data_IF_820474373374
#
_entry.id   IF_820474373374
#
_cell.length_a   1.000
_cell.length_b   1.000
_cell.length_c   1.000
_cell.angle_alpha   90.00
_cell.angle_beta   90.00
_cell.angle_gamma   90.00
#
_symmetry.space_group_name_H-M   'P 1'
#
loop_
_entity.id
_entity.type
_entity.pdbx_description
1 polymer ?
#
# COMPACT_ATOMS: atom_id res chain seq x y z
N UNK A 1 -39.29 12.71 14.45
CA UNK A 1 -38.56 12.80 16.14
C UNK A 1 -37.60 13.90 16.14
N UNK A 2 -37.94 14.94 16.50
CA UNK A 2 -36.82 16.39 15.90
C UNK A 2 -35.62 16.17 16.79
N UNK A 3 -34.69 16.17 15.81
CA UNK A 3 -33.53 16.09 16.64
C UNK A 3 -33.25 17.39 17.43
N UNK A 4 -32.71 17.24 18.79
CA UNK A 4 -32.44 18.59 20.08
C UNK A 4 -31.35 18.45 19.72
N UNK A 5 -30.57 19.62 19.14
CA UNK A 5 -28.96 19.52 19.73
C UNK A 5 -28.36 21.04 18.70
N UNK A 6 -26.98 20.85 18.67
CA UNK A 6 -26.08 21.97 18.33
C UNK A 6 -25.65 21.88 16.61
N UNK A 7 -25.84 20.52 16.26
CA UNK A 7 -25.77 19.96 14.91
C UNK A 7 -26.70 19.84 14.09
N UNK A 8 -27.91 20.41 14.93
CA UNK A 8 -29.22 20.62 13.86
C UNK A 8 -29.19 22.69 13.33
N UNK A 9 -28.93 23.26 14.85
CA UNK A 9 -28.73 24.12 14.83
C UNK A 9 -27.28 25.13 13.30
N UNK A 10 -26.74 23.81 13.64
CA UNK A 10 -25.41 24.05 12.15
C UNK A 10 -26.13 24.06 10.58
N UNK A 11 -27.08 22.90 10.69
CA UNK A 11 -27.62 22.39 9.50
C UNK A 11 -28.17 23.52 9.09
N UNK A 12 -29.43 23.81 10.00
CA UNK A 12 -30.30 25.19 9.72
C UNK A 12 -29.31 26.79 9.38
N UNK A 13 -28.38 26.37 9.05
CA UNK A 13 -27.19 27.79 9.05
C UNK A 13 -27.45 29.00 10.25
N UNK A 14 -28.06 28.55 11.63
CA UNK A 14 -27.60 29.65 12.74
C UNK A 14 -26.73 29.66 13.30
N UNK A 15 -25.67 28.43 13.40
CA UNK A 15 -24.33 28.82 13.66
C UNK A 15 -23.68 28.46 12.23
N UNK A 16 -22.24 28.79 12.05
CA UNK A 16 -21.65 28.64 11.06
C UNK A 16 -20.75 27.30 11.42
N UNK A 17 -19.95 26.93 12.26
CA UNK A 17 -19.30 25.39 12.73
C UNK A 17 -18.85 25.86 14.26
N UNK A 18 -18.80 24.67 14.12
CA UNK A 18 -18.79 24.29 15.92
C UNK A 18 -17.41 22.89 15.85
N UNK A 19 -16.25 23.25 16.44
CA UNK A 19 -15.28 22.22 16.60
C UNK A 19 -14.78 23.07 18.47
N UNK A 20 -14.33 21.48 18.54
CA UNK A 20 -12.56 21.77 19.99
C UNK A 20 -12.23 22.85 19.62
N UNK A 21 -11.29 22.98 20.29
CA UNK A 21 -10.16 24.08 20.09
C UNK A 21 -8.42 23.11 20.20
N UNK A 22 -7.69 23.03 19.28
CA UNK A 22 -6.34 22.27 19.60
C UNK A 22 -5.95 22.86 20.98
N UNK A 23 -5.03 22.53 21.40
CA UNK A 23 -3.89 22.70 22.48
C UNK A 23 -2.98 24.07 22.52
N UNK A 24 -2.32 24.31 20.77
CA UNK A 24 -1.85 25.52 20.31
C UNK A 24 -1.30 25.01 18.85
N UNK A 25 -0.16 25.97 18.93
CA UNK A 25 0.57 25.35 17.35
C UNK A 25 1.62 24.32 17.39
N UNK A 26 1.60 23.52 16.03
CA UNK A 26 2.08 22.65 16.19
C UNK A 26 3.98 22.67 15.78
N UNK A 27 4.06 24.00 15.83
CA UNK A 27 6.03 23.82 15.63
C UNK A 27 6.00 24.92 16.98
N UNK A 28 7.45 24.86 17.24
CA UNK A 28 7.96 24.60 18.28
C UNK A 28 8.75 25.62 18.12
N UNK A 29 8.75 27.01 18.44
CA UNK A 29 9.24 28.15 18.70
C UNK A 29 11.01 27.90 19.16
N UNK A 30 11.73 28.13 17.77
CA UNK A 30 13.63 27.61 17.48
C UNK A 30 13.98 27.80 19.09
N UNK A 31 13.70 28.55 20.22
CA UNK A 31 14.28 28.72 21.16
C UNK A 31 13.82 28.03 22.71
N UNK A 32 12.63 26.89 22.37
CA UNK A 32 12.28 26.17 23.50
C UNK A 32 13.46 24.95 23.44
N UNK A 33 14.93 25.07 24.30
CA UNK A 33 15.68 23.52 24.40
C UNK A 33 15.36 22.66 25.40
N UNK A 34 14.48 23.16 26.31
CA UNK A 34 13.60 22.19 27.59
C UNK A 34 12.31 21.48 26.66
N UNK A 35 12.48 19.95 27.00
CA UNK A 35 11.29 18.91 26.41
C UNK A 35 10.56 19.17 27.60
N UNK A 36 10.59 19.77 28.73
CA UNK A 36 9.17 19.81 29.86
C UNK A 36 8.11 20.99 29.50
N UNK A 37 8.11 21.84 28.16
CA UNK A 37 7.36 22.85 27.49
C UNK A 37 6.60 22.50 26.67
N UNK A 38 6.64 21.06 26.23
CA UNK A 38 5.89 20.43 24.98
C UNK A 38 4.32 20.60 25.15
N UNK A 39 3.45 21.09 24.37
CA UNK A 39 2.53 21.14 24.43
C UNK A 39 1.81 19.28 23.62
N UNK A 40 0.94 18.84 24.03
CA UNK A 40 0.35 17.42 23.65
C UNK A 40 0.68 17.32 21.87
N UNK A 41 0.15 18.47 21.57
CA UNK A 41 0.17 18.25 19.86
C UNK A 41 1.67 18.26 18.99
N UNK A 42 2.56 19.76 19.84
CA UNK A 42 3.85 19.40 19.58
C UNK A 42 4.73 17.88 19.69
N UNK A 43 4.39 17.20 21.02
CA UNK A 43 4.77 16.31 21.11
C UNK A 43 4.67 15.09 20.01
N UNK A 44 3.09 15.05 19.87
CA UNK A 44 2.82 13.98 18.83
C UNK A 44 3.47 14.32 17.75
N UNK A 45 3.36 15.84 17.25
CA UNK A 45 4.13 15.89 16.11
C UNK A 45 5.63 15.58 15.87
N UNK A 46 6.36 16.05 16.88
CA UNK A 46 7.70 15.54 17.02
C UNK A 46 8.06 14.13 16.66
N UNK A 47 7.59 13.32 17.65
CA UNK A 47 7.67 12.01 17.88
C UNK A 47 7.21 10.91 16.76
N UNK A 48 5.76 11.48 16.30
CA UNK A 48 5.57 10.77 15.46
C UNK A 48 4.60 11.12 14.30
N UNK A 49 3.90 12.38 13.96
CA UNK A 49 3.59 12.66 13.06
C UNK A 49 4.57 13.41 12.02
N UNK A 50 6.14 12.39 11.74
CA UNK A 50 6.88 13.58 10.92
C UNK A 50 7.50 12.04 10.11
N UNK A 51 7.51 12.27 8.54
CA UNK A 51 8.17 10.92 7.80
C UNK A 51 9.32 10.89 8.14
N UNK A 52 10.19 11.49 8.93
CA UNK A 52 11.84 10.94 9.56
C UNK A 52 11.19 10.22 10.81
N UNK A 53 9.97 9.72 11.49
CA UNK A 53 9.88 8.86 12.41
C UNK A 53 9.11 7.69 11.93
N UNK A 54 8.95 7.38 10.96
CA UNK A 54 8.35 5.97 10.68
C UNK A 54 8.93 4.71 10.46
N UNK A 55 10.20 4.62 11.50
CA UNK A 55 10.67 3.71 11.58
C UNK A 55 10.07 3.34 12.93
N UNK A 56 9.33 4.24 14.34
CA UNK A 56 9.42 4.26 15.43
C UNK A 56 8.20 3.69 15.77
N UNK A 57 7.92 2.92 16.61
CA UNK A 57 6.43 2.49 17.30
C UNK A 57 5.73 3.65 17.72
N UNK A 58 4.19 3.72 17.31
CA UNK A 58 3.26 4.66 17.32
C UNK A 58 3.00 5.10 18.60
N UNK A 59 3.27 6.38 19.54
CA UNK A 59 2.67 6.18 20.73
C UNK A 59 0.72 6.42 20.96
N UNK A 60 0.43 5.15 20.71
CA UNK A 60 -0.89 5.05 21.14
C UNK A 60 -1.29 5.66 22.19
N UNK A 61 -1.12 5.57 23.13
CA UNK A 61 -1.80 6.42 24.71
C UNK A 61 -1.60 7.81 24.51
N UNK A 62 -0.69 8.49 23.97
CA UNK A 62 -0.39 10.12 23.26
C UNK A 62 -1.69 10.69 22.05
N UNK A 63 -1.71 9.27 21.41
CA UNK A 63 -3.29 9.57 20.61
C UNK A 63 -4.18 9.83 21.22
N UNK A 64 -4.29 8.39 21.57
CA UNK A 64 -5.81 8.46 22.84
C UNK A 64 -6.01 9.62 23.90
N UNK A 65 -4.94 10.23 24.40
CA UNK A 65 -5.15 11.09 25.18
C UNK A 65 -5.47 12.50 24.72
N UNK A 66 -4.77 13.04 23.06
CA UNK A 66 -5.78 13.92 22.68
C UNK A 66 -6.73 13.68 21.90
N UNK A 67 -6.57 12.88 20.56
CA UNK A 67 -7.81 12.79 19.56
C UNK A 67 -8.84 11.45 20.12
N UNK A 68 -9.24 10.74 21.55
CA UNK A 68 -9.97 10.10 22.03
C UNK A 68 -9.49 8.63 20.91
N UNK A 69 -10.12 7.47 21.56
CA UNK A 69 -10.37 6.35 21.75
C UNK A 69 -10.72 5.94 19.99
N UNK A 70 -11.39 6.56 19.70
CA UNK A 70 -11.65 6.09 18.50
C UNK A 70 -10.82 6.29 17.31
N UNK A 71 -9.87 7.69 17.69
CA UNK A 71 -9.25 7.70 16.39
C UNK A 71 -7.66 7.20 17.03
N UNK A 72 -7.23 6.62 18.38
CA UNK A 72 -6.49 5.63 19.20
C UNK A 72 -6.72 4.16 18.75
N UNK A 73 -8.02 3.80 18.01
CA UNK A 73 -8.28 2.51 17.66
C UNK A 73 -7.67 2.65 16.22
N UNK A 74 -8.28 3.26 15.73
CA UNK A 74 -7.75 3.18 13.92
C UNK A 74 -6.32 2.91 13.68
N UNK A 75 -5.36 3.68 14.95
CA UNK A 75 -3.98 3.93 14.71
C UNK A 75 -3.41 2.84 15.01
N UNK A 76 -4.22 1.98 16.14
CA UNK A 76 -3.92 0.76 16.80
C UNK A 76 -3.88 -0.59 15.75
N UNK A 77 -4.87 -0.26 15.15
CA UNK A 77 -5.34 -1.28 13.88
C UNK A 77 -4.44 -1.36 12.57
N UNK A 78 -4.20 0.56 12.35
CA UNK A 78 -3.55 0.51 11.38
C UNK A 78 -1.86 -0.29 11.43
N UNK A 79 -1.26 0.21 12.68
CA UNK A 79 -0.07 0.14 12.88
C UNK A 79 -0.04 -2.42 13.50
N UNK A 80 -1.20 -2.51 13.64
CA UNK A 80 -1.08 -4.27 14.11
C UNK A 80 -0.79 -4.49 12.13
N UNK A 81 -2.07 -3.92 11.56
CA UNK A 81 -1.94 -4.93 10.29
C UNK A 81 -0.88 -4.46 9.48
N UNK A 82 0.06 -3.07 9.28
CA UNK A 82 1.38 -2.78 8.29
C UNK A 82 2.09 -3.92 9.31
N UNK A 83 2.24 -4.20 10.78
CA UNK A 83 3.12 -5.02 11.73
C UNK A 83 3.10 -6.40 10.72
N UNK A 84 1.64 -6.99 10.50
CA UNK A 84 1.44 -8.38 9.61
C UNK A 84 1.57 -8.12 8.42
N UNK A 85 1.72 -7.86 7.54
CA UNK A 85 2.14 -7.13 6.42
C UNK A 85 3.22 -7.51 6.58
N UNK A 86 4.03 -7.51 6.92
CA UNK A 86 5.65 -7.56 6.82
C UNK A 86 5.79 -8.94 6.62
N UNK A 87 5.35 -10.23 7.36
CA UNK A 87 6.14 -11.21 7.40
C UNK A 87 5.75 -11.61 5.79
N UNK A 88 4.47 -11.20 5.74
CA UNK A 88 3.89 -11.70 4.04
C UNK A 88 4.45 -11.04 2.88
N UNK A 89 4.84 -9.86 3.14
CA UNK A 89 5.80 -9.38 1.88
C UNK A 89 7.23 -10.20 1.85
N UNK A 90 7.70 -10.35 3.14
CA UNK A 90 8.80 -11.37 3.19
C UNK A 90 8.77 -12.60 1.90
N UNK A 91 7.67 -12.90 2.35
CA UNK A 91 7.56 -14.37 2.04
C UNK A 91 6.96 -13.98 0.49
N UNK A 92 6.68 -12.71 0.23
CA UNK A 92 6.04 -12.55 -1.42
C UNK A 92 7.87 -12.04 -2.41
N UNK A 93 8.33 -11.23 -1.19
CA UNK A 93 9.50 -11.15 -1.85
C UNK A 93 10.38 -12.47 -2.35
N UNK A 94 10.61 -13.52 -1.50
CA UNK A 94 11.17 -14.57 -1.16
C UNK A 94 10.86 -14.98 -2.85
N UNK A 95 9.16 -15.58 -2.78
CA UNK A 95 8.72 -16.10 -4.00
C UNK A 95 8.38 -15.26 -5.41
N UNK A 96 8.82 -14.17 -5.43
CA UNK A 96 9.30 -13.21 -6.85
C UNK A 96 10.47 -13.32 -6.88
N UNK A 97 12.06 -13.62 -5.93
CA UNK A 97 13.51 -13.98 -6.38
C UNK A 97 13.09 -14.95 -7.05
N UNK A 98 12.23 -15.88 -6.23
CA UNK A 98 12.95 -17.20 -7.19
C UNK A 98 12.00 -17.28 -8.47
N UNK A 99 10.88 -17.04 -8.86
CA UNK A 99 10.87 -16.43 -10.04
C UNK A 99 11.42 -15.75 -11.25
N UNK A 100 11.95 -14.82 -10.54
CA UNK A 100 13.48 -14.38 -11.56
C UNK A 100 14.37 -14.55 -11.72
N UNK A 101 14.61 -15.82 -10.99
CA UNK A 101 15.92 -16.98 -11.13
C UNK A 101 15.34 -17.68 -12.25
N UNK A 102 13.72 -18.32 -11.96
CA UNK A 102 13.66 -19.03 -12.97
C UNK A 102 13.07 -19.05 -13.88
N UNK A 103 13.02 -17.86 -14.10
CA UNK A 103 12.61 -17.30 -15.60
C UNK A 103 13.04 -17.25 -16.94
N UNK A 104 14.89 -17.58 -16.88
CA UNK A 104 15.34 -17.94 -17.98
C UNK A 104 15.99 -19.84 -18.21
N UNK A 105 15.43 -20.40 -17.00
CA UNK A 105 15.45 -21.44 -16.92
C UNK A 105 14.18 -22.52 -17.81
N UNK A 106 13.06 -21.56 -17.69
CA UNK A 106 11.59 -22.39 -18.23
C UNK A 106 12.18 -22.91 -19.82
N UNK A 107 11.82 -24.24 -20.13
CA UNK A 107 11.92 -24.46 -21.49
C UNK A 107 11.25 -23.41 -22.37
N UNK A 108 9.34 -23.88 -22.21
CA UNK A 108 8.51 -23.19 -23.19
C UNK A 108 8.67 -21.90 -23.63
N UNK A 109 9.36 -20.96 -22.47
CA UNK A 109 9.71 -19.47 -22.77
C UNK A 109 11.29 -19.12 -23.45
N UNK A 110 12.55 -20.27 -22.98
CA UNK A 110 13.36 -20.25 -23.95
C UNK A 110 13.32 -20.76 -25.54
N UNK A 111 12.08 -21.82 -25.68
CA UNK A 111 11.79 -22.08 -27.32
C UNK A 111 10.96 -20.79 -27.67
N UNK A 112 10.17 -20.01 -27.02
CA UNK A 112 9.49 -19.02 -27.92
C UNK A 112 10.32 -17.61 -28.34
N UNK A 113 11.54 -17.60 -27.50
CA UNK A 113 12.26 -16.32 -27.38
C UNK A 113 13.65 -17.39 -28.35
N UNK A 114 13.68 -18.23 -28.83
CA UNK A 114 15.06 -18.71 -29.39
C UNK A 114 14.25 -19.01 -31.04
N UNK A 115 12.71 -19.09 -31.33
CA UNK A 115 12.21 -19.47 -32.72
C UNK A 115 12.24 -18.74 -33.57
N UNK A 116 12.72 -16.90 -33.39
CA UNK A 116 12.77 -16.09 -34.35
C UNK A 116 11.30 -16.25 -35.55
N UNK A 117 11.78 -15.94 -36.36
CA UNK A 117 10.63 -16.05 -37.59
C UNK A 117 10.34 -17.87 -38.23
N UNK A 118 10.45 -18.51 -37.17
CA UNK A 118 9.92 -19.62 -37.81
C UNK A 118 7.93 -20.34 -37.22
N UNK A 119 8.03 -19.84 -35.97
CA UNK A 119 6.31 -19.92 -36.10
C UNK A 119 5.50 -18.65 -36.47
N UNK A 120 4.39 -18.98 -37.42
CA UNK A 120 3.72 -17.64 -37.98
C UNK A 120 2.72 -17.22 -37.40
N UNK A 121 1.74 -17.00 -36.71
CA UNK A 121 0.57 -16.53 -35.74
C UNK A 121 -0.27 -15.86 -36.63
N UNK A 122 -1.73 -16.62 -36.68
CA UNK A 122 -2.63 -16.06 -36.80
C UNK A 122 -3.07 -14.45 -35.73
N UNK A 123 -3.61 -13.75 -37.01
CA UNK A 123 -3.96 -12.22 -36.43
C UNK A 123 -5.21 -12.47 -35.32
N UNK A 124 -5.73 -11.93 -34.43
CA UNK A 124 -6.33 -11.62 -33.64
C UNK A 124 -7.79 -10.98 -34.06
N UNK A 125 -7.61 -10.14 -35.05
CA UNK A 125 -8.47 -9.49 -36.07
C UNK A 125 -8.46 -10.28 -37.85
N UNK A 126 -9.84 -9.77 -38.40
CA UNK A 126 -9.98 -10.05 -39.66
C UNK A 126 -8.91 -9.25 -40.42
N UNK A 127 -8.26 -9.72 -41.60
CA UNK A 127 -7.68 -9.15 -42.31
C UNK A 127 -7.84 -7.71 -42.97
N UNK A 128 -9.16 -8.16 -43.38
CA UNK A 128 -10.13 -6.74 -43.59
C UNK A 128 -10.23 -5.43 -42.80
N UNK A 129 -9.83 -5.45 -41.22
CA UNK A 129 -9.62 -4.82 -40.70
C UNK A 129 -8.15 -4.63 -40.55
N UNK A 130 -7.24 -4.75 -41.16
CA UNK A 130 -5.85 -4.73 -41.03
C UNK A 130 -5.18 -5.12 -39.79
N UNK A 131 -5.68 -6.68 -39.38
CA UNK A 131 -4.61 -7.20 -38.54
C UNK A 131 -3.40 -7.77 -39.76
N UNK A 132 -2.88 -8.00 -39.17
CA UNK A 132 -1.41 -8.61 -39.95
C UNK A 132 -1.13 -9.48 -38.73
N UNK A 133 -0.47 -10.69 -39.59
CA UNK A 133 0.13 -11.96 -38.93
C UNK A 133 1.62 -11.79 -38.34
N UNK A 134 1.40 -12.15 -37.16
CA UNK A 134 2.92 -11.93 -36.34
C UNK A 134 3.37 -13.21 -35.96
N UNK A 135 4.95 -13.01 -35.28
CA UNK A 135 5.71 -14.12 -35.22
C UNK A 135 5.81 -14.05 -33.70
N UNK A 136 5.79 -15.88 -33.21
CA UNK A 136 5.33 -15.97 -31.71
C UNK A 136 6.87 -15.38 -31.29
N UNK A 137 7.57 -15.54 -31.95
CA UNK A 137 8.87 -14.63 -30.94
C UNK A 137 8.83 -13.38 -30.41
N UNK A 138 7.47 -12.96 -31.32
CA UNK A 138 7.84 -11.19 -30.92
C UNK A 138 7.05 -11.22 -29.32
N UNK A 139 6.30 -12.08 -28.74
CA UNK A 139 5.93 -11.88 -27.20
C UNK A 139 7.05 -12.54 -26.58
N UNK A 140 7.72 -12.96 -27.17
CA UNK A 140 8.81 -13.31 -25.61
C UNK A 140 9.08 -12.49 -24.17
N UNK A 141 9.26 -11.42 -24.63
CA UNK A 141 9.13 -10.47 -23.19
C UNK A 141 7.81 -10.79 -22.45
N UNK A 142 6.67 -10.94 -22.98
CA UNK A 142 5.02 -11.29 -21.84
C UNK A 142 5.00 -12.90 -21.92
N UNK A 143 5.90 -13.62 -22.83
CA UNK A 143 5.78 -14.81 -21.90
C UNK A 143 7.27 -15.16 -20.62
N UNK A 144 7.98 -14.23 -20.98
CA UNK A 144 9.18 -14.72 -19.67
C UNK A 144 8.19 -13.75 -18.36
N UNK A 145 7.66 -12.49 -18.41
CA UNK A 145 7.09 -12.04 -17.59
C UNK A 145 5.68 -12.80 -16.98
N UNK A 146 5.14 -13.54 -17.84
CA UNK A 146 4.23 -14.39 -17.82
C UNK A 146 4.64 -15.92 -16.40
N UNK A 147 6.32 -16.28 -16.87
CA UNK A 147 6.87 -17.41 -15.87
C UNK A 147 6.82 -16.79 -14.46
N UNK A 148 7.65 -15.89 -14.87
CA UNK A 148 7.81 -14.74 -13.40
C UNK A 148 6.46 -14.80 -12.70
N UNK A 149 5.34 -14.36 -13.06
CA UNK A 149 4.37 -14.47 -12.32
C UNK A 149 3.71 -15.58 -12.01
N UNK A 150 3.43 -16.43 -12.78
CA UNK A 150 2.77 -18.15 -13.06
C UNK A 150 4.01 -18.95 -12.65
N UNK A 151 4.96 -19.39 -11.41
CA UNK A 151 5.51 -20.28 -11.34
C UNK A 151 4.90 -21.00 -9.97
N UNK A 152 5.47 -22.46 -9.79
CA UNK A 152 4.72 -23.23 -8.18
C UNK A 152 5.14 -22.55 -7.62
N UNK A 153 5.79 -21.43 -6.89
CA UNK A 153 6.21 -20.57 -5.76
C UNK A 153 4.98 -19.73 -5.72
N UNK A 154 4.46 -19.04 -6.39
CA UNK A 154 3.34 -18.24 -6.20
C UNK A 154 2.08 -18.83 -5.93
N UNK A 155 1.68 -20.37 -6.39
CA UNK A 155 0.63 -20.90 -5.84
C UNK A 155 0.33 -21.18 -4.45
N UNK A 156 2.49 -21.72 -4.01
CA UNK A 156 2.02 -21.73 -2.78
C UNK A 156 2.41 -20.22 -1.90
N UNK A 157 2.25 -19.17 -2.69
CA UNK A 157 2.11 -17.90 -2.19
C UNK A 157 0.58 -17.44 -1.92
N UNK A 158 -0.27 -18.20 -2.90
CA UNK A 158 -1.83 -17.87 -2.39
C UNK A 158 -2.47 -18.78 -1.97
N UNK A 159 -1.82 -19.84 -1.53
CA UNK A 159 -2.10 -20.66 -0.15
C UNK A 159 -2.00 -20.07 1.03
N UNK A 160 -0.67 -19.49 0.93
CA UNK A 160 -0.14 -18.60 2.24
C UNK A 160 -0.84 -17.56 2.72
N UNK A 161 -1.01 -16.71 1.86
CA UNK A 161 -2.15 -15.80 2.11
C UNK A 161 -3.01 -15.44 2.35
N UNK A 162 -4.03 -17.09 1.67
CA UNK A 162 -5.18 -17.59 2.33
C UNK A 162 -5.22 -17.65 3.82
N UNK A 163 -4.56 -18.06 4.49
CA UNK A 163 -4.21 -18.00 5.50
C UNK A 163 -3.73 -17.35 6.34
N UNK A 164 -2.93 -16.43 5.69
CA UNK A 164 -2.19 -14.93 6.65
C UNK A 164 -3.64 -13.56 6.62
#
# INVERSE_FOLDING_TARGET
>A
MAQTGIDRLIEQQVFTASYPLHDGQYESAKNITEPQHYNKRQILYYYWAQWSKWYKYQPLDHIRDYFGEKIAMYFAWLGFYTGWLVPAAIVGILVFLYGLVSMETDVPSRDICSSGQKYRMCPTCDEQQGCQYWYLSEICLFSRLSVMFDHSGTVFYAVFISFW
#
